data_IF_531158573045
#
_entry.id   IF_531158573045
#
_cell.length_a   1.000
_cell.length_b   1.000
_cell.length_c   1.000
_cell.angle_alpha   90.00
_cell.angle_beta   90.00
_cell.angle_gamma   90.00
#
_symmetry.space_group_name_H-M   'P 1'
#
loop_
_entity.id
_entity.type
_entity.pdbx_description
1 polymer ?
#
# COMPACT_ATOMS: atom_id res chain seq x y z
N UNK A 1 -11.04 18.03 6.87
CA UNK A 1 -11.94 17.45 7.64
C UNK A 1 -10.90 16.10 7.62
N UNK A 2 -10.30 15.55 8.42
CA UNK A 2 -9.73 14.55 8.56
C UNK A 2 -11.07 13.18 9.24
N UNK A 3 -11.37 12.10 8.22
CA UNK A 3 -12.18 11.16 8.36
C UNK A 3 -12.00 9.56 7.80
N UNK A 4 -10.81 9.52 6.88
CA UNK A 4 -10.27 8.33 6.35
C UNK A 4 -9.14 7.93 7.09
N UNK A 5 -9.14 6.66 8.10
CA UNK A 5 -7.60 6.53 8.52
C UNK A 5 -7.58 4.93 7.77
N UNK A 6 -6.57 4.45 7.64
CA UNK A 6 -5.95 2.98 7.23
C UNK A 6 -5.27 2.60 8.40
N UNK A 7 -5.58 1.55 9.12
CA UNK A 7 -4.21 0.98 10.43
C UNK A 7 -3.94 0.01 9.39
N UNK A 8 -2.91 0.19 9.36
CA UNK A 8 -1.37 -0.68 8.95
C UNK A 8 -0.73 -1.74 9.99
N UNK A 9 -0.41 -3.02 9.35
CA UNK A 9 0.55 -3.57 10.55
C UNK A 9 2.07 -3.12 9.95
N UNK A 10 2.80 -2.82 11.40
CA UNK A 10 4.51 -2.18 10.92
C UNK A 10 4.89 -3.04 10.27
N UNK A 11 4.93 -4.73 9.93
CA UNK A 11 5.46 -5.59 8.99
C UNK A 11 4.83 -5.67 7.48
N UNK A 12 3.87 -4.71 7.28
CA UNK A 12 3.55 -4.89 5.91
C UNK A 12 4.15 -4.57 4.51
N UNK A 13 5.12 -3.17 4.99
CA UNK A 13 5.85 -3.40 4.09
C UNK A 13 6.99 -4.47 3.74
N UNK A 14 6.99 -5.48 4.68
CA UNK A 14 8.20 -6.61 5.05
C UNK A 14 7.36 -7.35 3.98
N UNK A 15 5.99 -7.62 3.95
CA UNK A 15 4.96 -8.67 3.58
C UNK A 15 5.45 -9.64 2.22
N UNK A 16 5.65 -10.44 1.80
CA UNK A 16 6.07 -11.04 0.49
C UNK A 16 5.32 -10.53 -0.83
N UNK A 17 4.12 -10.41 -0.51
CA UNK A 17 2.82 -9.59 -1.79
C UNK A 17 3.68 -7.72 -2.21
N UNK A 18 3.92 -7.61 -1.01
CA UNK A 18 4.79 -6.07 -1.43
C UNK A 18 5.84 -6.06 -2.23
N UNK A 19 6.69 -7.32 -1.95
CA UNK A 19 7.62 -7.96 -3.14
C UNK A 19 7.68 -8.04 -3.82
N UNK A 20 6.45 -8.95 -4.26
CA UNK A 20 5.76 -9.37 -5.29
C UNK A 20 5.24 -8.24 -6.33
N UNK A 21 4.26 -7.24 -5.89
CA UNK A 21 3.94 -6.44 -6.52
C UNK A 21 5.00 -5.36 -6.64
N UNK A 22 6.01 -5.38 -6.20
CA UNK A 22 7.08 -4.41 -6.31
C UNK A 22 8.29 -4.76 -7.70
N UNK A 23 7.89 -6.00 -7.99
CA UNK A 23 8.46 -6.75 -9.02
C UNK A 23 7.81 -7.09 -10.40
N UNK A 24 6.59 -7.20 -10.20
CA UNK A 24 5.48 -7.18 -11.14
C UNK A 24 5.71 -5.65 -12.17
N UNK A 25 5.92 -4.17 -10.99
CA UNK A 25 5.34 -3.10 -11.51
C UNK A 25 7.09 -2.38 -11.87
N UNK A 26 8.14 -3.47 -11.39
CA UNK A 26 9.30 -2.96 -11.63
C UNK A 26 9.70 -1.93 -11.06
N UNK A 27 9.12 -1.33 -9.65
CA UNK A 27 9.56 -0.82 -8.77
C UNK A 27 9.81 -1.07 -7.25
N UNK A 28 10.48 0.28 -6.35
CA UNK A 28 11.32 0.03 -5.17
C UNK A 28 9.72 -0.76 -4.12
N UNK A 29 9.96 -1.50 -3.47
CA UNK A 29 9.26 -2.35 -2.93
C UNK A 29 8.03 -0.96 -1.78
N UNK A 30 8.83 0.00 -1.55
CA UNK A 30 8.15 1.06 -0.72
C UNK A 30 7.55 2.27 -1.78
N UNK A 31 7.78 2.00 -2.80
CA UNK A 31 7.47 2.94 -3.66
C UNK A 31 5.61 1.87 -4.47
N UNK A 32 5.57 0.66 -4.33
CA UNK A 32 4.74 0.04 -4.34
C UNK A 32 4.17 -0.15 -3.39
N UNK A 33 3.91 -0.24 -2.35
CA UNK A 33 3.63 -0.09 -0.60
C UNK A 33 2.34 1.55 -0.64
N UNK A 34 3.22 2.30 -1.10
CA UNK A 34 2.71 3.50 -1.25
C UNK A 34 1.47 3.42 -2.37
N UNK A 35 1.36 2.88 -3.66
CA UNK A 35 0.53 2.56 -4.81
C UNK A 35 -0.82 1.85 -3.90
N UNK A 36 -0.23 0.68 -3.37
CA UNK A 36 -1.33 0.09 -2.57
C UNK A 36 -1.83 0.69 -1.59
N UNK A 37 -1.82 1.68 -0.45
CA UNK A 37 -2.14 2.27 0.32
C UNK A 37 -3.39 3.52 -0.35
N UNK A 38 -2.88 4.08 -1.55
CA UNK A 38 -3.71 5.21 -2.72
C UNK A 38 -4.77 4.17 -2.79
N UNK A 39 -4.66 3.10 -3.77
CA UNK A 39 -5.78 2.42 -4.18
C UNK A 39 -6.92 2.16 -3.01
N UNK A 40 -6.24 1.61 -1.86
CA UNK A 40 -7.25 1.67 -0.88
C UNK A 40 -7.70 2.59 0.14
N UNK A 41 -6.87 3.56 0.37
CA UNK A 41 -7.70 5.04 0.29
C UNK A 41 -8.93 5.47 -0.82
N UNK A 42 -8.42 5.35 -1.72
CA UNK A 42 -9.53 5.52 -3.11
C UNK A 42 -11.13 4.51 -2.92
N UNK A 43 -10.90 3.24 -2.59
CA UNK A 43 -11.82 2.47 -2.51
C UNK A 43 -12.43 2.75 -1.18
N UNK A 44 -11.93 3.68 0.05
CA UNK A 44 -12.89 3.84 1.30
C UNK A 44 -13.54 5.02 0.82
N UNK A 45 -13.08 5.91 0.47
CA UNK A 45 -13.60 7.14 -0.36
C UNK A 45 -14.66 7.15 -1.45
N UNK A 46 -15.16 6.01 -1.90
CA UNK A 46 -15.91 5.99 -2.64
C UNK A 46 -16.94 5.32 -2.30
#
# INVERSE_FOLDING_TARGET
>A
MASNWIKLEVITPDKPEIFRLAEILNIDPDAALGKVIRFWAWAINK
#
